data_IF_480333796781
#
_entry.id   IF_480333796781
#
_cell.length_a   1.000
_cell.length_b   1.000
_cell.length_c   1.000
_cell.angle_alpha   90.00
_cell.angle_beta   90.00
_cell.angle_gamma   90.00
#
_symmetry.space_group_name_H-M   'P 1'
#
loop_
_entity.id
_entity.type
_entity.pdbx_description
1 polymer ?
#
# COMPACT_ATOMS: atom_id res chain seq x y z
N UNK A 1 0.26 -24.98 -18.15
CA UNK A 1 1.11 -25.22 -16.90
C UNK A 1 0.45 -24.29 -15.87
N UNK A 2 -0.09 -25.17 -14.87
CA UNK A 2 -0.27 -24.08 -13.78
C UNK A 2 0.16 -23.47 -12.96
N UNK A 3 -0.05 -22.02 -13.08
CA UNK A 3 0.70 -21.49 -12.68
C UNK A 3 0.39 -21.07 -10.97
N UNK A 4 1.68 -21.46 -9.87
CA UNK A 4 1.97 -22.19 -8.81
C UNK A 4 1.48 -20.86 -8.22
N UNK A 5 0.30 -20.55 -7.21
CA UNK A 5 -0.63 -19.38 -6.64
C UNK A 5 0.64 -18.85 -5.72
N UNK A 6 0.73 -17.14 -6.19
CA UNK A 6 1.71 -16.69 -5.15
C UNK A 6 1.14 -16.82 -3.58
N UNK A 7 2.10 -16.97 -2.36
CA UNK A 7 1.81 -16.67 -1.21
C UNK A 7 1.63 -15.36 -0.95
N UNK A 8 0.94 -14.65 0.11
CA UNK A 8 0.59 -12.80 0.78
C UNK A 8 2.04 -12.51 0.73
N UNK A 9 2.67 -13.04 1.37
CA UNK A 9 4.46 -12.55 1.51
C UNK A 9 4.97 -12.53 0.37
N UNK A 10 4.46 -13.26 -0.98
CA UNK A 10 5.61 -13.68 -1.88
C UNK A 10 4.65 -11.91 -2.82
N UNK A 11 3.31 -11.79 -2.67
CA UNK A 11 3.01 -10.75 -3.53
C UNK A 11 2.75 -9.44 -2.37
N UNK A 12 3.36 -9.48 -1.05
CA UNK A 12 3.54 -8.35 -0.89
C UNK A 12 4.82 -7.48 -1.42
N UNK A 13 5.86 -8.51 -0.88
CA UNK A 13 7.19 -8.53 -1.24
C UNK A 13 7.98 -8.59 -2.71
N UNK A 14 6.91 -8.33 -3.62
CA UNK A 14 6.96 -8.27 -5.44
C UNK A 14 7.91 -7.02 -5.72
N UNK A 15 8.98 -7.68 -6.53
CA UNK A 15 9.57 -6.74 -7.04
C UNK A 15 8.80 -5.48 -8.41
N UNK A 16 7.85 -4.56 -8.11
CA UNK A 16 7.15 -3.36 -8.56
C UNK A 16 8.08 -1.98 -8.42
N UNK A 17 8.15 -1.25 -8.88
CA UNK A 17 8.44 0.02 -8.54
C UNK A 17 7.19 0.77 -8.59
N UNK A 18 7.07 1.80 -7.51
CA UNK A 18 6.11 2.28 -7.34
C UNK A 18 6.06 3.29 -8.44
N UNK A 19 4.89 4.26 -8.72
CA UNK A 19 4.44 5.01 -9.58
C UNK A 19 3.91 6.04 -9.34
N UNK A 20 4.29 7.53 -10.19
CA UNK A 20 3.51 8.81 -10.09
C UNK A 20 2.92 8.83 -11.06
N UNK A 21 1.20 9.00 -11.22
CA UNK A 21 0.84 9.45 -12.82
C UNK A 21 -0.07 10.70 -12.69
N UNK A 22 -0.39 11.40 -13.16
CA UNK A 22 -1.57 12.29 -13.63
C UNK A 22 -2.84 11.44 -13.52
N UNK A 23 -4.16 12.23 -12.50
CA UNK A 23 -4.98 11.48 -12.58
C UNK A 23 -5.90 12.08 -13.68
N UNK A 24 -6.20 11.61 -14.27
CA UNK A 24 -7.28 12.80 -15.33
C UNK A 24 -8.74 12.75 -15.48
N UNK A 25 -9.03 11.80 -14.56
CA UNK A 25 -10.33 12.50 -14.05
C UNK A 25 -10.62 12.37 -12.55
N UNK A 26 -11.43 13.42 -12.20
CA UNK A 26 -12.03 13.39 -10.35
C UNK A 26 -12.14 12.15 -10.42
N UNK A 27 -11.82 11.46 -8.81
CA UNK A 27 -12.19 9.87 -8.33
C UNK A 27 -11.85 9.83 -6.93
N UNK A 28 -13.14 9.20 -6.32
CA UNK A 28 -13.15 9.41 -4.75
C UNK A 28 -13.19 10.87 -4.18
N UNK A 29 -12.10 11.22 -3.06
CA UNK A 29 -11.72 12.60 -2.87
C UNK A 29 -10.45 13.88 -3.27
N UNK A 30 -10.23 12.69 -4.88
CA UNK A 30 -9.19 13.36 -5.69
C UNK A 30 -9.80 14.08 -6.78
N UNK A 31 -9.81 15.60 -6.98
CA UNK A 31 -9.66 16.75 -8.25
C UNK A 31 -9.14 15.83 -9.73
N UNK A 32 -9.44 16.05 -10.60
CA UNK A 32 -8.47 15.97 -11.75
C UNK A 32 -7.24 16.88 -11.68
N UNK A 33 -6.06 16.06 -12.80
CA UNK A 33 -5.42 16.66 -12.89
C UNK A 33 -4.42 16.59 -11.90
N UNK A 34 -4.50 16.14 -10.11
CA UNK A 34 -3.45 15.81 -9.69
C UNK A 34 -2.11 15.22 -9.76
N UNK A 35 -1.28 15.05 -9.01
CA UNK A 35 -0.16 14.09 -9.09
C UNK A 35 -0.36 13.00 -8.47
N UNK A 36 -0.93 11.47 -8.91
CA UNK A 36 -1.00 10.23 -8.01
C UNK A 36 -0.53 9.58 -7.62
N UNK A 37 0.01 9.27 -6.12
CA UNK A 37 1.47 8.16 -5.83
C UNK A 37 0.63 6.94 -6.33
N UNK A 38 0.85 5.62 -6.94
CA UNK A 38 0.52 4.44 -7.04
C UNK A 38 1.93 3.39 -5.84
N UNK A 39 1.31 3.07 -5.00
CA UNK A 39 1.86 2.62 -3.93
C UNK A 39 2.49 0.81 -4.42
N UNK A 40 3.74 0.46 -4.15
CA UNK A 40 3.62 -1.18 -4.08
C UNK A 40 3.37 -1.40 -2.44
N UNK A 41 2.72 -2.73 -2.69
CA UNK A 41 2.25 -3.30 -0.99
C UNK A 41 3.23 -3.15 0.27
N UNK A 42 4.71 -3.49 -0.61
CA UNK A 42 5.84 -3.11 0.51
C UNK A 42 6.35 -1.92 0.96
N UNK A 43 5.82 -0.40 0.30
CA UNK A 43 5.57 1.20 0.74
C UNK A 43 4.69 0.69 1.67
N UNK A 44 3.52 0.19 1.50
CA UNK A 44 2.39 0.39 2.55
C UNK A 44 3.05 -0.53 3.76
N UNK A 45 3.55 -1.56 3.42
CA UNK A 45 3.88 -2.77 4.73
C UNK A 45 4.86 -1.80 6.06
N UNK A 46 5.51 -1.19 4.88
CA UNK A 46 6.52 -0.17 6.19
C UNK A 46 6.24 1.05 7.03
N UNK A 47 5.23 1.49 5.87
CA UNK A 47 4.44 2.73 6.72
C UNK A 47 3.69 2.07 7.66
N UNK A 48 2.58 1.02 7.86
CA UNK A 48 2.27 0.58 8.66
C UNK A 48 2.70 0.00 9.73
N UNK A 49 4.22 -0.99 9.95
CA UNK A 49 4.88 -1.44 10.79
C UNK A 49 5.89 -0.19 11.56
N UNK A 50 5.99 0.99 10.46
CA UNK A 50 6.12 2.16 11.41
C UNK A 50 5.56 2.89 12.40
N UNK A 51 4.15 2.59 12.66
CA UNK A 51 3.33 3.36 13.23
C UNK A 51 3.65 2.35 14.76
N UNK A 52 3.60 3.98 15.28
CA UNK A 52 3.86 3.24 16.90
C UNK A 52 2.85 2.52 17.63
N UNK A 53 2.85 1.69 18.53
CA UNK A 53 2.15 0.69 19.41
C UNK A 53 1.00 1.89 19.98
N UNK A 54 0.11 1.65 20.12
CA UNK A 54 -1.20 2.13 20.65
C UNK A 54 -1.36 3.97 19.85
N UNK A 55 -1.05 4.09 18.52
CA UNK A 55 -1.22 4.78 18.19
C UNK A 55 -2.32 4.40 16.25
N UNK A 56 -2.81 5.15 15.47
CA UNK A 56 -3.53 5.02 14.72
C UNK A 56 -3.94 5.61 13.93
N UNK A 57 -4.01 5.41 12.52
CA UNK A 57 -3.51 6.15 11.12
C UNK A 57 -4.91 6.28 10.86
N UNK A 58 -5.66 7.21 10.08
CA UNK A 58 -6.54 7.16 9.03
C UNK A 58 -6.17 6.73 7.54
N UNK A 59 -6.99 5.86 7.19
CA UNK A 59 -6.20 5.55 5.59
C UNK A 59 -6.27 7.16 4.68
N UNK A 60 -6.76 8.17 4.85
CA UNK A 60 -7.35 9.23 4.87
C UNK A 60 -5.41 9.63 4.48
N UNK A 61 -5.07 9.84 6.26
CA UNK A 61 -3.47 10.20 6.27
C UNK A 61 -2.59 9.10 5.68
N UNK A 62 -3.27 7.87 6.29
CA UNK A 62 -1.61 7.24 5.23
C UNK A 62 -1.58 7.47 3.75
N UNK A 63 -2.67 7.73 3.13
CA UNK A 63 -2.97 8.29 1.93
C UNK A 63 -1.91 9.53 1.10
N UNK A 64 -2.23 10.71 2.17
CA UNK A 64 -1.50 11.93 2.00
C UNK A 64 0.09 11.67 2.58
N UNK A 65 0.58 11.03 3.31
CA UNK A 65 1.57 11.01 4.05
C UNK A 65 2.76 10.04 3.27
N UNK A 66 2.15 9.29 2.79
CA UNK A 66 3.08 8.53 1.51
C UNK A 66 3.29 9.10 0.33
N UNK A 67 2.37 9.85 -0.14
CA UNK A 67 2.46 10.62 -1.22
C UNK A 67 3.62 11.52 -1.39
N UNK A 68 3.47 12.20 -0.58
CA UNK A 68 4.76 13.56 -0.06
C UNK A 68 5.74 12.96 -0.45
N UNK A 69 6.21 11.99 0.22
CA UNK A 69 7.89 11.43 -0.29
C UNK A 69 7.69 11.09 -1.82
N UNK A 70 7.02 11.04 -2.37
CA UNK A 70 7.12 10.97 -3.78
C UNK A 70 6.90 12.03 -4.57
N UNK A 71 6.51 13.21 -4.26
CA UNK A 71 6.05 14.30 -4.32
C UNK A 71 4.93 14.52 -5.56
N UNK A 72 3.74 13.62 -4.75
CA UNK A 72 2.25 13.66 -5.36
C UNK A 72 1.56 13.93 -3.79
N UNK A 73 0.66 14.38 -4.38
CA UNK A 73 -0.41 14.57 -3.91
C UNK A 73 -1.71 13.82 -2.35
N UNK A 74 -1.98 13.00 -3.04
CA UNK A 74 -2.49 11.59 -2.50
C UNK A 74 -1.82 10.40 -3.68
N UNK A 75 -2.06 9.00 -3.04
CA UNK A 75 -1.94 8.16 -3.09
C UNK A 75 -3.11 7.66 -3.74
N UNK A 76 -3.19 6.69 -4.81
CA UNK A 76 -4.41 5.89 -5.17
C UNK A 76 -5.37 4.99 -4.20
N UNK A 77 -6.57 5.46 -4.01
CA UNK A 77 -7.42 5.05 -3.01
C UNK A 77 -7.53 2.88 -3.32
N UNK A 78 -7.84 3.04 -4.69
CA UNK A 78 -7.76 1.48 -4.72
C UNK A 78 -6.53 0.69 -4.67
N UNK A 79 -5.72 1.08 -5.12
CA UNK A 79 -4.14 0.10 -4.92
C UNK A 79 -3.60 0.46 -3.66
N UNK A 80 -3.91 1.34 -2.59
CA UNK A 80 -3.83 1.34 -1.47
C UNK A 80 -4.74 0.40 -0.52
N UNK A 81 -5.98 0.17 -0.70
CA UNK A 81 -7.12 -0.94 -0.58
C UNK A 81 -6.71 -2.21 -0.49
N UNK A 82 -6.13 -2.46 -1.72
CA UNK A 82 -5.41 -3.65 -2.23
C UNK A 82 -4.27 -4.21 -1.63
N UNK A 83 -3.46 -2.87 -1.56
CA UNK A 83 -2.16 -3.26 -0.87
C UNK A 83 -2.26 -3.45 0.94
N UNK A 84 -3.53 -2.85 1.44
CA UNK A 84 -3.79 -2.90 2.97
C UNK A 84 -4.44 -4.45 3.11
N UNK A 85 -5.27 -4.71 1.93
CA UNK A 85 -5.70 -6.33 2.15
C UNK A 85 -4.59 -7.32 2.82
N UNK A 86 -3.12 -6.96 1.29
CA UNK A 86 -1.85 -8.20 0.73
C UNK A 86 -1.05 -7.81 2.09
N UNK A 87 -0.74 -6.64 2.48
CA UNK A 87 0.08 -6.85 3.69
C UNK A 87 -0.77 -7.30 5.19
N UNK A 88 -2.19 -6.97 5.26
CA UNK A 88 -2.87 -8.01 6.60
C UNK A 88 -2.39 -9.72 6.49
N UNK A 89 -2.56 -10.33 5.00
CA UNK A 89 -2.84 -11.45 5.25
C UNK A 89 -1.77 -12.10 5.27
N UNK A 90 -0.51 -11.46 4.48
CA UNK A 90 0.51 -11.67 4.79
C UNK A 90 1.25 -11.79 6.12
N UNK A 91 0.85 -11.07 6.90
CA UNK A 91 1.35 -10.63 8.84
C UNK A 91 0.80 -12.06 9.05
N UNK A 92 -0.96 -12.36 8.79
CA UNK A 92 -1.58 -13.44 9.49
C UNK A 92 -0.36 -14.97 8.67
N UNK A 93 0.06 -15.16 7.71
CA UNK A 93 0.70 -15.85 7.19
C UNK A 93 1.92 -16.36 7.76
N UNK A 94 2.60 -15.37 7.86
CA UNK A 94 3.91 -15.10 8.93
C UNK A 94 3.26 -15.34 10.69
N UNK A 95 2.55 -15.25 11.42
CA UNK A 95 2.06 -15.25 12.36
C UNK A 95 1.34 -17.27 12.67
N UNK A 96 0.66 -17.46 12.04
CA UNK A 96 0.33 -19.23 11.65
C UNK A 96 1.74 -19.54 11.86
N UNK A 97 2.79 -19.34 10.63
CA UNK A 97 4.58 -19.98 10.80
C UNK A 97 5.36 -19.74 12.24
N UNK A 98 4.85 -18.80 13.13
CA UNK A 98 5.39 -18.62 13.54
C UNK A 98 6.37 -17.49 14.07
N UNK A 99 6.36 -16.54 12.95
CA UNK A 99 7.18 -15.84 12.58
C UNK A 99 7.15 -14.34 13.02
N UNK A 100 7.36 -13.93 14.21
CA UNK A 100 6.74 -12.72 14.84
C UNK A 100 8.11 -11.72 14.39
N UNK A 101 7.43 -10.74 13.94
CA UNK A 101 7.98 -9.13 13.87
C UNK A 101 8.65 -8.07 15.16
#
# INVERSE_FOLDING_TARGET
MNKIKKTWVEKRDCNKEPLVKINPKSWSDMPKGIKMFIPTPKIVNQYVCNIPKGNFKSVKSLRRDMAVDFDAQMSCPMVTGISLRIISEASYEEDMLGIKK
#
